data_IF_305691787471
#
_entry.id   IF_305691787471
#
_cell.length_a   1.000
_cell.length_b   1.000
_cell.length_c   1.000
_cell.angle_alpha   90.00
_cell.angle_beta   90.00
_cell.angle_gamma   90.00
#
_symmetry.space_group_name_H-M   'P 1'
#
loop_
_entity.id
_entity.type
_entity.pdbx_description
1 polymer ?
#
# COMPACT_ATOMS: atom_id res chain seq x y z
N UNK A 1 24.52 62.19 7.11
CA UNK A 1 24.11 61.06 7.47
C UNK A 1 23.85 59.60 6.30
N UNK A 2 24.36 58.53 5.89
CA UNK A 2 24.54 57.79 5.33
C UNK A 2 23.97 56.46 6.33
N UNK A 3 22.27 56.15 5.73
CA UNK A 3 21.67 55.19 6.35
C UNK A 3 22.66 54.04 5.14
N UNK A 4 23.32 52.45 5.76
CA UNK A 4 23.65 51.78 5.17
C UNK A 4 22.58 50.42 5.37
N UNK A 5 21.98 50.19 3.60
CA UNK A 5 21.25 49.16 3.22
C UNK A 5 21.84 48.16 3.81
N UNK A 6 22.00 47.02 4.78
CA UNK A 6 22.24 45.42 5.23
C UNK A 6 21.34 45.18 3.55
N UNK A 7 21.57 44.53 2.80
CA UNK A 7 21.15 43.36 2.20
C UNK A 7 20.82 42.36 3.28
N UNK A 8 19.79 41.61 3.10
CA UNK A 8 19.18 40.64 3.55
C UNK A 8 19.64 39.00 2.98
N UNK A 9 20.99 38.88 4.02
CA UNK A 9 21.38 37.65 3.70
C UNK A 9 20.59 35.98 3.17
N UNK A 10 20.62 35.47 2.18
CA UNK A 10 19.94 34.14 1.79
C UNK A 10 20.22 33.00 2.68
N UNK A 11 18.76 32.19 2.41
CA UNK A 11 18.56 31.06 3.75
C UNK A 11 19.24 30.30 2.43
N UNK A 12 20.03 28.89 3.85
CA UNK A 12 20.68 28.20 2.76
C UNK A 12 20.19 27.04 2.08
N UNK A 13 18.42 27.10 2.03
CA UNK A 13 17.56 26.62 1.19
C UNK A 13 16.43 26.85 0.31
N UNK A 14 17.04 27.95 0.24
CA UNK A 14 16.63 28.92 -0.58
C UNK A 14 17.44 28.62 -2.05
N UNK A 15 16.21 28.32 -3.20
CA UNK A 15 17.02 27.59 -4.67
C UNK A 15 17.43 29.06 -5.04
N UNK A 16 18.68 28.56 -6.22
CA UNK A 16 19.59 29.66 -6.70
C UNK A 16 18.14 30.46 -7.61
N UNK A 17 18.54 31.79 -8.02
CA UNK A 17 17.43 32.42 -9.12
C UNK A 17 17.12 32.07 -9.91
N UNK A 18 16.42 31.87 -10.89
CA UNK A 18 15.98 31.53 -12.14
C UNK A 18 16.89 32.11 -13.25
N UNK A 19 18.32 31.92 -13.88
CA UNK A 19 18.64 32.47 -14.65
C UNK A 19 17.45 33.05 -16.10
N UNK A 20 17.39 34.07 -16.86
CA UNK A 20 16.37 33.85 -18.14
C UNK A 20 17.18 33.36 -19.32
N UNK A 21 16.46 32.29 -19.27
CA UNK A 21 16.27 31.30 -20.55
C UNK A 21 16.15 32.28 -21.76
N UNK A 22 17.37 32.43 -22.23
CA UNK A 22 16.74 32.84 -23.44
C UNK A 22 16.10 32.42 -24.91
N UNK A 23 15.23 32.82 -25.79
CA UNK A 23 14.39 32.03 -26.54
C UNK A 23 15.33 30.25 -27.11
N UNK A 24 14.84 29.53 -26.55
CA UNK A 24 14.97 27.85 -26.59
C UNK A 24 14.44 28.01 -28.03
N UNK A 25 15.67 28.14 -29.20
CA UNK A 25 15.02 27.41 -30.62
C UNK A 25 15.52 26.19 -30.89
N UNK A 26 14.40 25.23 -31.01
CA UNK A 26 14.58 24.01 -31.30
C UNK A 26 14.92 23.37 -32.71
N UNK A 27 15.79 22.47 -32.91
CA UNK A 27 16.21 22.02 -34.29
C UNK A 27 14.78 21.46 -34.96
N UNK A 28 14.47 21.68 -36.39
CA UNK A 28 13.50 21.02 -36.88
C UNK A 28 12.92 19.60 -36.83
N UNK A 29 12.09 18.97 -36.41
CA UNK A 29 12.48 17.57 -36.39
C UNK A 29 11.85 17.03 -37.41
N UNK A 30 12.54 15.27 -37.44
CA UNK A 30 12.48 14.53 -38.88
C UNK A 30 10.84 14.89 -39.64
N UNK A 31 10.87 15.15 -41.21
CA UNK A 31 9.77 15.27 -41.89
C UNK A 31 9.15 13.46 -41.67
N UNK A 32 8.21 13.96 -41.66
CA UNK A 32 7.39 12.43 -41.92
C UNK A 32 7.05 12.05 -43.05
N UNK A 33 7.64 10.61 -43.66
CA UNK A 33 7.64 10.13 -45.29
C UNK A 33 6.26 10.10 -45.48
N UNK A 34 5.89 10.59 -46.29
CA UNK A 34 4.44 10.60 -46.77
C UNK A 34 4.43 8.98 -47.60
N UNK A 35 3.54 8.35 -47.35
CA UNK A 35 3.01 6.67 -47.73
C UNK A 35 2.19 7.03 -48.95
N UNK A 36 2.85 7.03 -50.16
CA UNK A 36 2.11 6.92 -51.44
C UNK A 36 0.53 5.49 -51.25
N UNK A 37 -0.65 5.96 -51.65
CA UNK A 37 -1.80 5.21 -51.63
C UNK A 37 -1.14 4.21 -53.22
N UNK A 38 -1.46 2.67 -52.94
CA UNK A 38 -1.17 2.06 -53.78
C UNK A 38 -3.12 2.04 -54.24
N UNK A 39 -3.07 2.08 -55.49
CA UNK A 39 -4.63 1.54 -55.83
C UNK A 39 -5.79 0.01 -56.05
N UNK A 40 -6.75 0.48 -55.89
CA UNK A 40 -8.16 -0.46 -56.17
C UNK A 40 -7.57 -1.83 -57.38
N UNK A 41 -8.42 -2.59 -56.61
CA UNK A 41 -8.17 -3.30 -58.21
C UNK A 41 -9.07 -5.02 -56.99
N UNK A 42 -10.41 -5.02 -57.20
CA UNK A 42 -11.02 -6.16 -57.05
C UNK A 42 -11.64 -6.76 -58.65
N UNK A 43 -12.46 -8.00 -58.43
CA UNK A 43 -12.19 -9.02 -58.41
C UNK A 43 -12.71 -10.14 -59.30
N UNK A 44 -12.20 -11.44 -58.89
CA UNK A 44 -12.44 -12.78 -59.16
C UNK A 44 -12.53 -13.94 -58.28
N UNK A 45 -13.05 -14.63 -58.48
CA UNK A 45 -14.15 -15.76 -58.01
C UNK A 45 -13.36 -17.27 -58.66
N UNK A 46 -13.53 -18.05 -57.99
CA UNK A 46 -14.25 -19.69 -58.12
C UNK A 46 -12.85 -20.82 -58.25
N UNK A 47 -13.26 -21.65 -57.50
CA UNK A 47 -13.51 -22.71 -57.49
C UNK A 47 -12.05 -23.99 -56.58
N UNK A 48 -12.68 -24.21 -55.42
CA UNK A 48 -13.12 -25.83 -55.61
C UNK A 48 -11.97 -26.77 -55.34
N UNK A 49 -11.60 -27.95 -55.12
CA UNK A 49 -11.64 -29.12 -55.07
C UNK A 49 -10.66 -29.49 -53.72
N UNK A 50 -11.55 -30.53 -53.20
CA UNK A 50 -10.88 -31.59 -52.23
C UNK A 50 -11.31 -32.71 -53.35
N UNK A 51 -10.32 -34.05 -53.39
CA UNK A 51 -10.65 -34.67 -51.99
C UNK A 51 -9.43 -35.81 -52.18
N UNK A 52 -9.43 -36.38 -50.95
CA UNK A 52 -8.86 -37.69 -50.28
C UNK A 52 -7.71 -38.43 -50.61
N UNK A 53 -7.09 -39.05 -49.34
CA UNK A 53 -7.18 -40.40 -48.96
C UNK A 53 -5.94 -40.78 -48.81
N UNK A 54 -5.79 -42.08 -47.33
CA UNK A 54 -5.55 -43.01 -47.27
C UNK A 54 -3.91 -43.33 -47.14
N UNK A 55 -3.82 -43.21 -45.86
CA UNK A 55 -3.57 -44.66 -44.98
C UNK A 55 -1.64 -45.46 -44.93
N UNK A 56 -1.48 -45.53 -44.26
CA UNK A 56 -0.64 -47.05 -43.33
C UNK A 56 0.36 -47.14 -43.44
N UNK A 57 0.22 -47.22 -41.84
CA UNK A 57 1.26 -48.64 -41.18
C UNK A 57 2.59 -48.90 -41.45
N UNK A 58 3.42 -48.84 -40.42
CA UNK A 58 4.13 -50.21 -39.71
C UNK A 58 5.41 -49.99 -39.18
N UNK A 59 5.09 -50.00 -37.95
CA UNK A 59 6.53 -50.53 -37.47
C UNK A 59 6.88 -52.46 -37.74
N UNK A 60 7.77 -52.87 -37.68
CA UNK A 60 8.81 -52.87 -36.39
C UNK A 60 10.16 -53.24 -36.45
N UNK A 61 11.48 -53.23 -35.41
CA UNK A 61 12.27 -53.86 -35.06
C UNK A 61 13.46 -53.56 -34.68
N UNK A 62 13.91 -53.90 -33.52
CA UNK A 62 15.12 -53.74 -33.19
C UNK A 62 15.78 -55.44 -33.07
N UNK A 63 17.12 -55.88 -32.48
CA UNK A 63 18.27 -55.26 -32.15
C UNK A 63 19.28 -56.10 -33.28
N UNK A 64 21.12 -56.04 -33.30
CA UNK A 64 21.36 -56.11 -31.77
C UNK A 64 22.93 -55.88 -31.50
N UNK A 65 23.51 -55.56 -30.19
CA UNK A 65 24.59 -55.61 -29.86
C UNK A 65 25.65 -55.87 -30.79
N UNK A 66 26.92 -55.14 -30.57
CA UNK A 66 28.52 -55.35 -29.83
C UNK A 66 29.12 -54.11 -29.94
N UNK A 67 29.86 -54.07 -28.38
CA UNK A 67 31.60 -54.11 -28.54
C UNK A 67 31.77 -52.93 -28.10
N UNK A 68 32.42 -52.41 -26.92
CA UNK A 68 33.16 -51.23 -25.89
C UNK A 68 34.71 -51.36 -27.04
N UNK A 69 34.78 -50.75 -26.59
CA UNK A 69 35.97 -50.54 -25.20
C UNK A 69 36.38 -48.63 -24.95
N UNK A 70 35.78 -48.32 -23.26
CA UNK A 70 37.19 -48.05 -22.36
C UNK A 70 37.65 -46.78 -23.16
N UNK A 71 37.48 -44.92 -22.15
CA UNK A 71 37.99 -44.09 -22.15
C UNK A 71 37.61 -43.67 -20.67
N UNK A 72 38.57 -43.82 -19.86
CA UNK A 72 38.21 -43.30 -18.55
C UNK A 72 38.37 -41.89 -18.11
N UNK A 73 37.41 -40.93 -18.26
CA UNK A 73 37.56 -40.03 -16.93
C UNK A 73 36.88 -39.56 -15.87
N UNK A 74 37.50 -39.01 -14.65
CA UNK A 74 37.13 -39.54 -13.27
C UNK A 74 36.06 -38.49 -13.04
N UNK A 75 34.44 -38.92 -12.98
CA UNK A 75 33.57 -38.30 -12.39
C UNK A 75 33.83 -37.80 -10.85
N UNK A 76 33.85 -36.18 -10.49
CA UNK A 76 33.99 -35.63 -9.23
C UNK A 76 32.92 -36.35 -8.90
N UNK A 77 32.66 -37.01 -8.04
CA UNK A 77 31.64 -37.22 -7.36
C UNK A 77 31.40 -36.44 -6.53
N UNK A 78 30.33 -35.40 -6.10
CA UNK A 78 29.79 -34.60 -5.19
C UNK A 78 29.50 -35.46 -3.84
N UNK A 79 29.80 -35.62 -3.01
CA UNK A 79 29.37 -36.19 -2.00
C UNK A 79 28.48 -35.43 -1.18
N UNK A 80 26.83 -35.22 -1.58
CA UNK A 80 25.61 -34.58 -1.13
C UNK A 80 25.74 -35.45 0.50
N UNK A 81 25.51 -35.25 1.46
CA UNK A 81 25.01 -35.80 2.42
C UNK A 81 23.44 -36.18 2.22
N UNK A 82 23.36 -37.55 2.06
CA UNK A 82 22.33 -37.82 1.83
C UNK A 82 21.47 -37.65 3.88
N UNK A 83 20.51 -36.88 3.34
CA UNK A 83 19.49 -36.61 4.58
C UNK A 83 18.71 -37.71 5.15
N UNK A 84 18.98 -38.41 5.62
CA UNK A 84 17.86 -39.41 6.43
C UNK A 84 16.85 -38.54 6.41
N UNK A 85 15.48 -39.12 5.85
CA UNK A 85 14.16 -39.04 5.99
C UNK A 85 14.16 -39.20 7.14
N UNK A 86 14.18 -38.30 8.20
CA UNK A 86 13.51 -38.81 9.27
C UNK A 86 12.36 -38.89 9.46
N UNK A 87 11.65 -40.25 9.79
CA UNK A 87 9.58 -40.07 9.78
C UNK A 87 9.63 -39.17 10.46
N UNK A 88 8.75 -37.93 10.25
CA UNK A 88 8.69 -37.48 11.18
C UNK A 88 7.50 -37.86 11.28
N UNK A 89 7.24 -38.68 12.83
CA UNK A 89 6.21 -39.29 13.58
C UNK A 89 4.96 -37.69 13.91
N UNK A 90 4.43 -38.20 12.87
CA UNK A 90 3.38 -36.80 13.17
C UNK A 90 2.48 -37.48 14.41
N UNK A 91 2.59 -36.85 15.23
CA UNK A 91 1.79 -36.97 16.56
C UNK A 91 0.41 -36.45 16.13
N UNK A 92 -0.14 -37.05 16.11
CA UNK A 92 -1.67 -36.97 16.39
C UNK A 92 -2.52 -36.19 17.33
N UNK A 93 -1.79 -35.04 17.71
CA UNK A 93 -2.14 -34.15 18.72
C UNK A 93 -3.37 -33.22 18.04
N UNK A 94 -4.41 -33.20 18.85
CA UNK A 94 -5.35 -32.18 18.94
C UNK A 94 -5.50 -31.82 17.47
N UNK A 95 -6.47 -31.82 16.32
CA UNK A 95 -6.68 -31.64 15.39
C UNK A 95 -7.15 -29.93 15.92
N UNK A 96 -6.45 -29.14 15.55
CA UNK A 96 -6.94 -27.76 16.32
C UNK A 96 -8.00 -27.15 14.91
N UNK A 97 -9.25 -26.83 15.36
CA UNK A 97 -10.19 -26.66 15.01
C UNK A 97 -10.24 -25.04 14.04
N UNK A 98 -9.63 -25.69 12.71
CA UNK A 98 -9.53 -24.69 11.83
C UNK A 98 -10.34 -23.31 12.18
N UNK A 99 -10.56 -22.40 12.60
CA UNK A 99 -11.62 -21.51 12.58
C UNK A 99 -11.75 -20.13 11.39
N UNK A 100 -12.61 -21.23 10.21
CA UNK A 100 -12.44 -20.14 9.32
C UNK A 100 -13.53 -19.32 9.56
N UNK A 101 -14.39 -18.62 10.38
CA UNK A 101 -14.77 -17.87 10.27
C UNK A 101 -15.70 -17.50 12.28
N UNK A 102 -15.64 -16.18 12.55
CA UNK A 102 -16.34 -15.83 14.00
C UNK A 102 -17.58 -14.96 13.76
N UNK A 103 -18.35 -15.02 14.76
CA UNK A 103 -19.32 -13.98 15.06
C UNK A 103 -20.89 -15.08 14.97
N UNK A 104 -21.72 -14.20 14.40
CA UNK A 104 -23.04 -14.89 14.59
C UNK A 104 -23.43 -15.92 13.58
N UNK A 105 -22.75 -15.96 12.36
CA UNK A 105 -23.04 -17.03 11.31
C UNK A 105 -22.11 -16.92 10.15
N UNK A 106 -22.38 -18.10 9.62
CA UNK A 106 -21.27 -18.02 8.09
C UNK A 106 -21.27 -16.77 7.34
N UNK A 107 -20.17 -16.85 6.81
CA UNK A 107 -20.22 -15.27 5.96
C UNK A 107 -21.03 -15.76 4.46
N UNK A 108 -20.99 -14.45 3.83
CA UNK A 108 -22.24 -14.55 2.49
C UNK A 108 -21.27 -14.85 1.34
N UNK A 109 -20.25 -14.57 0.82
CA UNK A 109 -19.66 -15.20 0.32
C UNK A 109 -19.06 -16.41 0.39
N UNK A 110 -18.63 -17.79 -0.49
CA UNK A 110 -17.87 -18.67 -0.45
C UNK A 110 -16.12 -18.50 0.21
N UNK A 111 -15.53 -19.61 0.74
CA UNK A 111 -14.48 -19.20 1.36
C UNK A 111 -13.49 -19.97 -0.04
N UNK A 112 -13.83 -20.38 -1.10
CA UNK A 112 -13.01 -20.76 -2.58
C UNK A 112 -12.99 -19.36 -3.47
N UNK A 113 -12.22 -19.02 -3.52
CA UNK A 113 -12.73 -17.71 -4.40
C UNK A 113 -13.11 -18.33 -6.59
N UNK A 114 -13.91 -17.77 -6.62
CA UNK A 114 -14.82 -18.27 -7.92
C UNK A 114 -14.15 -17.40 -9.31
N UNK A 115 -13.83 -16.58 -9.20
CA UNK A 115 -12.55 -15.59 -10.29
C UNK A 115 -11.55 -15.34 -9.82
N UNK A 116 -10.62 -15.55 -10.91
CA UNK A 116 -9.44 -14.34 -11.20
C UNK A 116 -9.76 -13.01 -11.99
N UNK A 117 -8.75 -12.02 -11.59
CA UNK A 117 -9.14 -10.88 -12.35
C UNK A 117 -8.74 -10.87 -13.61
N UNK A 118 -9.71 -9.90 -14.67
CA UNK A 118 -9.68 -10.06 -16.37
C UNK A 118 -7.81 -9.47 -16.17
N UNK A 119 -7.14 -10.08 -17.01
CA UNK A 119 -5.69 -9.34 -17.45
C UNK A 119 -6.26 -9.12 -18.81
N UNK A 120 -4.98 -7.52 -19.46
CA UNK A 120 -4.66 -7.02 -20.16
C UNK A 120 -3.85 -7.65 -20.33
N UNK A 121 -3.43 -8.32 -21.65
CA UNK A 121 -2.08 -9.11 -22.23
C UNK A 121 -1.12 -8.23 -22.95
N UNK A 122 -1.59 -7.01 -23.15
CA UNK A 122 -0.55 -5.88 -23.06
C UNK A 122 -0.07 -4.67 -21.85
N UNK A 123 -1.02 -5.62 -20.76
CA UNK A 123 -0.37 -4.42 -19.48
C UNK A 123 -0.54 -5.84 -18.33
N UNK A 124 0.05 -6.81 -18.41
CA UNK A 124 0.70 -7.76 -17.43
C UNK A 124 0.94 -6.84 -16.30
N UNK A 125 1.71 -5.77 -16.23
CA UNK A 125 1.98 -5.16 -15.14
C UNK A 125 1.12 -4.74 -14.11
N UNK A 126 -0.26 -4.35 -14.66
CA UNK A 126 -1.47 -4.46 -13.89
C UNK A 126 -1.65 -5.41 -12.88
N UNK A 127 -1.62 -6.14 -12.98
CA UNK A 127 -1.81 -7.75 -12.17
C UNK A 127 -1.30 -7.19 -10.73
N UNK A 128 -2.79 -7.48 -9.54
CA UNK A 128 -2.40 -7.67 -8.19
C UNK A 128 -2.22 -9.14 -7.59
N UNK A 129 -1.35 -9.22 -6.98
CA UNK A 129 -1.35 -10.42 -6.03
C UNK A 129 -2.29 -10.63 -5.40
N UNK A 130 -3.34 -12.09 -5.10
CA UNK A 130 -4.54 -12.14 -3.95
C UNK A 130 -4.22 -11.49 -2.88
N UNK A 131 -2.75 -11.64 -2.53
CA UNK A 131 -2.18 -11.96 -1.24
C UNK A 131 -0.66 -11.41 -1.42
N UNK A 132 -0.11 -10.70 -0.17
CA UNK A 132 0.62 -9.97 0.01
C UNK A 132 1.19 -10.37 0.71
N UNK A 133 2.24 -11.40 1.67
CA UNK A 133 3.01 -10.83 2.93
C UNK A 133 3.95 -10.89 3.21
N UNK A 134 4.77 -9.79 4.30
CA UNK A 134 5.61 -9.53 4.35
C UNK A 134 5.93 -9.79 6.29
N UNK A 135 7.40 -9.08 6.37
CA UNK A 135 7.26 -9.69 7.85
C UNK A 135 8.77 -9.39 7.99
N UNK A 136 9.50 -8.97 9.47
CA UNK A 136 10.49 -8.97 9.79
C UNK A 136 11.04 -8.32 11.57
N UNK A 137 11.93 -8.24 11.42
CA UNK A 137 12.33 -8.31 13.27
C UNK A 137 13.38 -6.89 13.00
N UNK A 138 13.41 -5.76 13.89
CA UNK A 138 14.28 -4.92 13.61
C UNK A 138 14.03 -4.30 15.39
N UNK A 139 15.29 -4.07 15.66
CA UNK A 139 15.74 -3.66 17.45
C UNK A 139 14.67 -4.18 17.85
N UNK A 140 13.92 -3.97 19.31
CA UNK A 140 13.00 -4.36 19.61
C UNK A 140 11.57 -5.10 19.34
N UNK A 141 11.20 -4.75 18.26
CA UNK A 141 10.35 -5.33 17.61
C UNK A 141 9.89 -6.22 16.46
N UNK A 142 8.69 -6.98 16.27
CA UNK A 142 8.57 -7.71 15.21
C UNK A 142 7.35 -7.64 14.47
N UNK A 143 7.80 -7.33 12.96
CA UNK A 143 6.59 -6.78 12.48
C UNK A 143 6.09 -8.47 11.05
N UNK A 144 4.99 -8.17 11.44
CA UNK A 144 4.38 -8.57 10.42
C UNK A 144 3.30 -8.01 9.34
N UNK A 145 3.19 -8.22 8.49
CA UNK A 145 2.11 -7.60 7.10
C UNK A 145 1.31 -8.55 6.58
N UNK A 146 -0.22 -7.78 5.87
CA UNK A 146 -0.23 -8.72 5.19
C UNK A 146 -1.25 -8.35 4.59
N UNK A 147 -1.79 -8.23 3.01
CA UNK A 147 -2.76 -7.54 2.60
C UNK A 147 -3.24 -8.67 1.45
N UNK A 148 -4.91 -9.17 1.97
CA UNK A 148 -5.69 -10.04 1.06
C UNK A 148 -6.70 -9.37 0.48
N UNK A 149 -6.75 -9.62 -0.48
CA UNK A 149 -8.08 -9.89 -1.48
C UNK A 149 -9.29 -10.21 -0.21
N UNK A 150 -10.37 -9.45 -0.45
CA UNK A 150 -11.53 -9.52 -0.23
C UNK A 150 -12.62 -10.67 -0.64
N UNK A 151 -12.95 -11.31 -0.12
CA UNK A 151 -14.26 -12.41 -0.65
C UNK A 151 -15.58 -11.82 -1.94
N UNK A 152 -15.55 -10.84 -1.59
CA UNK A 152 -16.76 -10.24 -2.61
C UNK A 152 -15.53 -10.28 -3.75
N UNK A 153 -14.19 -9.68 -4.20
CA UNK A 153 -13.87 -8.92 -4.68
C UNK A 153 -13.16 -10.67 -5.47
N UNK A 154 -13.04 -11.44 -4.87
CA UNK A 154 -12.81 -12.53 -5.22
C UNK A 154 -13.96 -13.69 -6.13
N UNK A 155 -14.96 -13.66 -5.92
CA UNK A 155 -16.43 -13.91 -5.81
C UNK A 155 -16.55 -12.80 -7.29
N UNK A 156 -16.48 -11.39 -7.59
CA UNK A 156 -17.00 -10.81 -8.97
C UNK A 156 -15.43 -11.08 -9.93
N UNK A 157 -14.41 -11.60 -9.55
CA UNK A 157 -13.27 -11.58 -10.77
C UNK A 157 -12.44 -9.99 -10.73
N UNK A 158 -12.75 -9.51 -9.24
CA UNK A 158 -11.75 -7.91 -9.10
C UNK A 158 -10.61 -7.73 -8.49
N UNK A 159 -9.58 -6.70 -8.69
CA UNK A 159 -8.42 -6.83 -8.18
C UNK A 159 -8.45 -6.50 -6.88
N UNK A 160 -7.89 -6.52 -5.75
CA UNK A 160 -7.25 -6.07 -4.47
C UNK A 160 -7.58 -4.66 -4.80
N UNK A 161 -8.08 -4.12 -3.87
CA UNK A 161 -7.54 -2.08 -4.18
C UNK A 161 -6.75 -2.11 -3.34
N UNK A 162 -7.00 -2.85 -2.34
CA UNK A 162 -5.39 -2.19 -1.30
C UNK A 162 -4.21 -2.57 -1.46
N UNK A 163 -3.18 -1.60 -1.08
CA UNK A 163 -2.12 -1.94 -1.63
C UNK A 163 -1.35 -1.57 0.20
N UNK A 164 -0.12 -2.57 0.11
CA UNK A 164 0.72 -3.11 0.85
C UNK A 164 2.34 -2.70 0.74
N UNK A 165 2.89 -1.74 1.24
CA UNK A 165 4.25 -1.12 1.13
C UNK A 165 5.19 -1.55 2.62
N UNK A 166 5.82 -2.19 2.22
CA UNK A 166 7.05 -2.45 3.09
C UNK A 166 8.13 -2.41 3.14
N UNK A 167 9.11 -1.71 3.56
CA UNK A 167 10.26 -0.42 2.98
C UNK A 167 11.74 -0.33 4.31
N UNK A 168 12.78 -0.84 4.08
CA UNK A 168 13.56 -0.41 5.05
C UNK A 168 14.81 0.83 4.07
N UNK A 169 14.72 2.07 4.88
CA UNK A 169 15.58 2.82 4.56
C UNK A 169 16.42 3.45 5.31
N UNK A 170 17.81 3.13 5.08
CA UNK A 170 19.10 3.48 6.01
C UNK A 170 19.17 2.12 6.20
N UNK A 171 20.62 1.77 7.19
CA UNK A 171 21.31 1.17 7.42
C UNK A 171 21.52 0.70 9.55
N UNK A 172 21.90 -0.67 9.75
CA UNK A 172 21.85 -0.46 11.15
C UNK A 172 20.51 0.29 12.63
N UNK A 173 21.32 0.80 13.64
CA UNK A 173 20.55 1.98 13.97
C UNK A 173 19.99 2.79 13.84
N UNK A 174 20.47 3.45 12.59
CA UNK A 174 19.94 4.62 11.98
C UNK A 174 18.67 4.17 10.94
N UNK A 175 18.54 3.32 10.50
CA UNK A 175 17.54 1.90 9.76
C UNK A 175 16.03 2.85 10.19
N UNK A 176 15.14 2.94 9.57
CA UNK A 176 13.82 3.21 9.30
C UNK A 176 12.98 2.55 8.95
N UNK A 177 12.13 1.62 9.01
CA UNK A 177 11.55 0.85 8.63
C UNK A 177 9.94 1.63 8.48
N UNK A 178 9.54 1.90 6.90
CA UNK A 178 7.92 2.04 6.76
C UNK A 178 7.24 1.19 6.32
N UNK A 179 6.21 0.76 7.10
CA UNK A 179 5.00 0.43 6.53
C UNK A 179 3.61 1.54 5.75
N UNK A 180 3.75 1.57 4.34
CA UNK A 180 2.27 2.01 4.27
C UNK A 180 1.22 1.51 3.57
N UNK A 181 -0.03 1.45 3.69
CA UNK A 181 -1.30 1.08 3.13
C UNK A 181 -2.03 2.23 2.48
N UNK A 182 -2.92 1.68 1.50
CA UNK A 182 -3.86 2.33 1.16
C UNK A 182 -4.86 1.32 0.52
N UNK A 183 -5.96 1.90 0.56
CA UNK A 183 -7.39 1.77 -0.58
C UNK A 183 -7.70 2.72 -1.06
N UNK A 184 -8.00 2.32 -2.83
CA UNK A 184 -8.47 3.00 -3.64
C UNK A 184 -9.90 3.31 -3.54
N UNK A 185 -9.95 3.73 -4.25
CA UNK A 185 -12.18 4.12 -4.51
C UNK A 185 -12.81 2.70 -5.21
N UNK A 186 -13.73 2.76 -4.13
CA UNK A 186 -14.48 1.61 -4.19
C UNK A 186 -15.08 1.26 -6.03
N UNK A 187 -15.66 2.67 -6.46
CA UNK A 187 -16.16 2.44 -8.06
C UNK A 187 -15.47 2.55 -9.06
N UNK A 188 -13.99 2.88 -8.69
CA UNK A 188 -12.95 3.43 -10.00
C UNK A 188 -12.71 2.41 -10.60
N UNK A 189 -12.38 2.68 -11.60
CA UNK A 189 -11.94 1.36 -12.62
C UNK A 189 -10.49 2.23 -12.22
N UNK A 190 -9.28 1.15 -11.99
CA UNK A 190 -8.22 1.31 -11.53
C UNK A 190 -7.70 2.06 -10.44
N UNK A 191 -8.59 1.47 -9.39
CA UNK A 191 -8.49 1.96 -7.96
C UNK A 191 -7.32 1.44 -7.30
N UNK A 192 -7.18 -0.11 -8.15
CA UNK A 192 -5.70 -0.86 -7.07
C UNK A 192 -4.46 -0.19 -7.69
N UNK A 193 -4.86 0.36 -8.64
CA UNK A 193 -3.05 1.65 -9.37
C UNK A 193 -3.20 2.78 -8.92
N UNK A 194 -4.18 3.62 -8.19
CA UNK A 194 -4.37 4.65 -7.26
C UNK A 194 -3.61 4.00 -6.03
N UNK A 195 -4.18 3.01 -5.32
CA UNK A 195 -3.50 2.86 -4.18
C UNK A 195 -1.95 2.62 -4.49
N UNK A 196 -1.51 1.68 -5.32
CA UNK A 196 -0.28 1.33 -5.32
C UNK A 196 0.71 2.79 -5.78
N UNK A 197 0.22 3.62 -6.25
CA UNK A 197 0.91 5.20 -6.57
C UNK A 197 0.94 6.06 -5.31
N UNK A 198 -0.13 5.56 -4.48
CA UNK A 198 -0.16 6.25 -3.54
C UNK A 198 0.89 5.60 -2.06
N UNK A 199 0.74 4.28 -2.02
CA UNK A 199 2.20 3.88 -1.61
C UNK A 199 3.57 4.04 -1.53
N UNK A 200 3.84 4.23 -3.36
CA UNK A 200 4.81 4.05 -4.20
C UNK A 200 5.81 5.84 -3.55
N UNK A 201 4.59 6.57 -3.83
CA UNK A 201 4.52 8.30 -3.44
C UNK A 201 5.55 8.86 -2.61
N UNK A 202 4.62 8.45 -1.08
CA UNK A 202 4.42 8.19 0.04
C UNK A 202 5.97 7.61 0.61
N UNK A 203 6.16 5.99 0.30
CA UNK A 203 7.43 6.12 0.08
C UNK A 203 8.92 6.08 -0.31
N UNK A 204 8.78 6.86 -1.18
CA UNK A 204 9.68 7.33 -2.13
C UNK A 204 10.10 8.65 -1.44
N UNK A 205 8.99 9.55 -0.85
CA UNK A 205 9.11 10.79 0.09
C UNK A 205 9.42 10.68 1.50
N UNK A 206 9.19 9.68 1.76
CA UNK A 206 9.91 8.97 3.55
C UNK A 206 11.49 8.25 3.20
N UNK A 207 11.46 7.52 2.05
CA UNK A 207 12.82 6.96 1.73
C UNK A 207 13.84 8.40 1.57
N UNK A 208 13.33 9.47 1.06
CA UNK A 208 14.25 10.53 0.71
C UNK A 208 14.32 11.84 1.89
N UNK A 209 13.65 11.22 2.84
CA UNK A 209 14.18 12.16 4.06
C UNK A 209 14.34 11.41 5.25
N UNK A 210 14.80 10.03 4.91
CA UNK A 210 14.77 8.84 6.38
C UNK A 210 15.48 9.20 7.29
N UNK A 211 17.26 9.97 7.16
CA UNK A 211 17.85 10.35 8.07
C UNK A 211 17.31 11.19 9.11
N UNK A 212 16.39 12.70 8.56
CA UNK A 212 15.85 13.48 9.46
C UNK A 212 14.64 13.47 9.90
N UNK A 213 14.08 12.08 10.00
CA UNK A 213 12.84 11.60 10.30
C UNK A 213 13.19 10.64 11.55
N UNK A 214 14.24 10.01 11.42
CA UNK A 214 15.00 8.84 12.32
C UNK A 214 15.04 10.42 13.19
N UNK A 215 16.44 11.08 13.57
CA UNK A 215 16.71 11.83 14.09
C UNK A 215 15.30 12.76 15.00
N UNK A 216 14.26 13.62 14.23
CA UNK A 216 13.57 13.93 14.51
C UNK A 216 12.52 13.01 15.38
N UNK A 217 12.46 11.39 15.55
CA UNK A 217 11.76 10.96 16.03
C UNK A 217 12.16 10.72 17.74
N UNK A 218 13.81 10.15 17.12
CA UNK A 218 14.64 9.72 18.83
C UNK A 218 15.12 11.12 19.46
N UNK A 219 14.59 12.30 18.84
CA UNK A 219 14.92 13.71 19.44
C UNK A 219 13.35 14.25 20.20
N UNK A 220 12.32 13.65 20.04
CA UNK A 220 10.78 13.63 20.15
C UNK A 220 10.48 15.14 19.55
N UNK A 221 10.43 15.38 18.47
CA UNK A 221 10.45 16.49 17.79
C UNK A 221 9.11 16.08 17.15
N UNK A 222 8.02 16.22 18.25
CA UNK A 222 6.84 16.23 17.72
C UNK A 222 5.66 17.40 17.01
N UNK A 223 6.62 17.83 16.70
CA UNK A 223 5.81 19.32 16.20
C UNK A 223 6.18 19.32 14.41
N UNK A 224 7.62 19.07 14.71
CA UNK A 224 8.44 19.11 13.39
C UNK A 224 7.81 17.98 12.41
N UNK A 225 8.01 16.39 13.12
CA UNK A 225 7.40 15.36 12.73
C UNK A 225 6.08 15.36 11.81
N UNK A 226 5.43 15.69 12.69
CA UNK A 226 3.66 16.22 12.32
C UNK A 226 3.62 17.11 10.97
N UNK A 227 4.38 18.03 11.19
CA UNK A 227 4.35 19.05 9.72
C UNK A 227 5.09 18.64 8.56
N UNK A 228 5.96 17.96 9.01
CA UNK A 228 7.01 17.28 8.26
C UNK A 228 6.24 16.00 6.98
N UNK A 229 5.46 15.45 7.92
CA UNK A 229 5.02 14.27 7.17
C UNK A 229 3.43 14.99 6.86
N UNK A 230 2.91 15.77 7.29
CA UNK A 230 1.89 16.57 7.00
C UNK A 230 1.97 16.73 5.25
N UNK A 231 3.33 17.58 5.16
CA UNK A 231 3.48 18.12 3.93
C UNK A 231 4.14 17.04 2.77
N UNK A 232 4.70 15.77 3.14
CA UNK A 232 5.07 14.52 2.59
C UNK A 232 3.64 13.90 2.09
N UNK A 233 3.02 13.80 2.68
CA UNK A 233 1.56 13.52 2.53
C UNK A 233 0.78 14.13 1.87
N UNK A 234 0.52 15.49 1.90
CA UNK A 234 0.32 16.66 0.36
C UNK A 234 0.74 16.32 -0.74
N UNK A 235 1.83 16.08 -0.76
CA UNK A 235 2.96 16.25 -1.89
C UNK A 235 2.97 15.02 -2.44
N UNK A 236 2.19 13.95 -1.94
CA UNK A 236 2.16 12.46 -2.08
C UNK A 236 0.66 12.45 -3.13
N UNK A 237 -0.63 12.56 -2.37
CA UNK A 237 -1.28 13.13 -3.00
C UNK A 237 -1.66 13.60 -4.05
N UNK A 238 -0.54 15.10 -4.09
CA UNK A 238 -0.66 15.66 -5.43
C UNK A 238 -0.30 15.62 -6.45
N UNK A 239 0.38 14.52 -6.17
CA UNK A 239 0.96 13.46 -7.37
C UNK A 239 0.00 12.78 -7.63
N UNK A 240 -1.08 11.96 -6.89
CA UNK A 240 -1.86 11.07 -7.54
C UNK A 240 -2.68 11.79 -8.34
N UNK A 241 -3.32 13.06 -7.93
CA UNK A 241 -3.81 13.84 -8.65
C UNK A 241 -3.55 14.52 -9.99
N UNK A 242 -2.09 14.57 -9.87
CA UNK A 242 -1.74 14.89 -11.25
C UNK A 242 -1.39 13.66 -12.03
N UNK A 243 -1.35 12.50 -11.54
CA UNK A 243 -1.00 11.10 -12.53
C UNK A 243 -2.42 10.85 -13.03
N UNK A 244 -3.82 10.81 -12.37
CA UNK A 244 -5.21 11.25 -13.05
C UNK A 244 -5.50 11.89 -14.19
N UNK A 245 -4.58 12.95 -14.00
CA UNK A 245 -4.93 14.27 -15.06
C UNK A 245 -4.42 13.60 -16.28
N UNK A 246 -2.93 12.96 -15.75
CA UNK A 246 -2.19 12.74 -16.95
C UNK A 246 -3.05 11.50 -17.57
N UNK A 247 -3.85 10.84 -17.00
CA UNK A 247 -4.52 9.17 -17.48
C UNK A 247 -6.06 10.14 -17.99
N UNK A 248 -6.37 10.94 -18.35
CA UNK A 248 -7.76 11.53 -18.21
C UNK A 248 -8.54 11.37 -17.31
N UNK A 249 -8.02 10.73 -16.21
CA UNK A 249 -9.00 10.23 -14.90
C UNK A 249 -9.74 11.48 -14.52
N UNK A 250 -10.71 11.30 -13.81
CA UNK A 250 -10.94 12.63 -12.57
C UNK A 250 -10.55 12.50 -11.89
N UNK A 251 -9.67 13.47 -10.94
CA UNK A 251 -9.26 13.58 -9.65
C UNK A 251 -9.72 13.03 -8.25
N UNK A 252 -10.90 13.01 -8.16
CA UNK A 252 -11.66 12.75 -7.23
C UNK A 252 -12.16 11.26 -7.43
N UNK A 253 -12.70 10.09 -8.33
CA UNK A 253 -12.42 9.46 -8.82
C UNK A 253 -11.36 8.52 -8.79
N UNK A 254 -9.94 9.08 -9.14
CA UNK A 254 -8.37 8.00 -9.05
C UNK A 254 -7.67 8.44 -7.71
N UNK A 255 -8.48 8.04 -6.68
CA UNK A 255 -7.86 8.41 -5.13
C UNK A 255 -8.33 7.12 -4.36
N UNK A 256 -7.15 7.52 -3.02
CA UNK A 256 -7.21 6.81 -2.19
C UNK A 256 -6.95 7.17 -0.73
N UNK A 257 -7.03 6.37 0.31
CA UNK A 257 -6.87 6.66 1.64
C UNK A 257 -5.15 6.50 1.81
N UNK A 258 -4.20 7.00 2.88
CA UNK A 258 -2.93 6.62 2.81
C UNK A 258 -2.75 6.39 4.45
N UNK A 259 -2.22 5.50 4.95
CA UNK A 259 -1.67 4.91 6.41
C UNK A 259 -0.72 4.34 6.18
N UNK A 260 0.33 5.06 7.32
CA UNK A 260 1.39 5.23 7.25
C UNK A 260 2.20 4.55 8.85
N UNK A 261 3.38 3.72 9.11
CA UNK A 261 3.68 3.24 10.22
C UNK A 261 5.32 3.47 10.43
N UNK A 262 5.64 4.59 11.04
CA UNK A 262 7.26 4.52 11.12
C UNK A 262 7.54 4.18 12.21
N UNK A 263 8.69 3.37 12.02
CA UNK A 263 9.56 1.81 13.16
C UNK A 263 10.86 2.24 13.33
N UNK A 264 11.51 2.98 13.86
CA UNK A 264 13.00 3.09 13.92
C UNK A 264 13.79 2.12 14.33
N UNK A 265 14.65 1.94 13.64
CA UNK A 265 15.74 0.09 14.08
C UNK A 265 16.40 0.11 15.36
N UNK A 266 16.50 1.50 15.73
CA UNK A 266 17.35 1.62 17.37
C UNK A 266 16.52 1.18 18.10
N UNK A 267 16.99 -0.15 18.97
CA UNK A 267 16.18 -0.63 19.94
C UNK A 267 15.89 -0.12 21.36
N UNK A 268 16.60 1.37 21.44
CA UNK A 268 16.38 1.79 22.21
C UNK A 268 15.08 3.37 22.20
N UNK A 269 15.17 3.44 20.64
CA UNK A 269 13.93 4.06 20.48
C UNK A 269 13.02 3.58 20.57
N UNK A 270 11.85 3.70 21.18
CA UNK A 270 10.06 3.13 21.56
C UNK A 270 9.36 3.65 20.82
N UNK A 271 10.05 4.71 20.28
CA UNK A 271 8.64 5.85 19.72
C UNK A 271 8.53 5.42 18.09
N UNK A 272 6.60 4.95 18.23
CA UNK A 272 5.98 4.59 16.43
C UNK A 272 5.35 5.70 16.30
N UNK A 273 5.32 5.88 15.10
CA UNK A 273 4.61 6.84 14.74
C UNK A 273 4.21 6.77 13.42
N UNK A 274 2.33 6.88 13.65
CA UNK A 274 1.54 6.92 12.57
C UNK A 274 1.04 7.82 11.75
N UNK A 275 0.58 8.08 11.05
CA UNK A 275 0.19 9.46 9.98
C UNK A 275 -0.60 8.88 8.89
N UNK A 276 -1.58 9.33 8.49
CA UNK A 276 -2.34 9.36 7.28
C UNK A 276 -3.56 10.29 7.18
N UNK A 277 -4.32 9.56 6.08
CA UNK A 277 -5.65 10.45 5.69
C UNK A 277 -6.18 9.31 5.45
N UNK A 278 -8.10 9.28 5.10
CA UNK A 278 -9.00 8.18 5.30
C UNK A 278 -9.22 7.10 6.07
N UNK A 279 -9.88 6.63 6.15
CA UNK A 279 -10.38 5.54 6.93
C UNK A 279 -9.37 3.99 6.89
N UNK A 280 -9.68 3.59 7.91
CA UNK A 280 -9.24 2.59 8.46
C UNK A 280 -8.96 2.61 10.05
N UNK A 281 -7.83 1.56 10.67
CA UNK A 281 -7.21 1.67 11.95
C UNK A 281 -6.41 1.75 12.68
N UNK A 282 -5.94 2.59 13.26
CA UNK A 282 -4.63 2.12 14.53
C UNK A 282 -5.25 1.78 16.02
N UNK A 283 -4.99 0.23 16.41
CA UNK A 283 -5.63 -0.46 17.54
C UNK A 283 -4.05 -0.30 18.31
N UNK A 284 -4.25 -0.45 19.78
CA UNK A 284 -3.34 -1.20 20.44
C UNK A 284 -3.59 -2.14 21.20
N UNK A 285 -3.11 -3.68 21.40
CA UNK A 285 -3.83 -4.88 22.25
C UNK A 285 -2.59 -4.14 23.50
N UNK A 286 -2.99 -4.29 24.20
CA UNK A 286 -1.96 -4.50 25.71
C UNK A 286 -3.07 -5.46 26.98
N UNK A 287 -2.49 -6.22 27.71
CA UNK A 287 -3.22 -6.70 28.36
C UNK A 287 -4.18 -7.84 27.88
N UNK A 288 -3.85 -8.08 26.79
CA UNK A 288 -5.23 -8.95 25.87
C UNK A 288 -6.22 -7.81 25.84
N UNK A 289 -6.00 -6.57 26.22
CA UNK A 289 -7.38 -5.81 25.22
C UNK A 289 -7.39 -5.07 24.43
N UNK A 290 -8.27 -5.16 23.21
CA UNK A 290 -7.97 -4.57 22.48
C UNK A 290 -8.28 -2.33 22.54
N UNK A 291 -7.12 -1.54 22.63
CA UNK A 291 -7.65 -0.40 22.67
C UNK A 291 -7.65 0.51 21.01
N UNK A 292 -8.51 1.16 20.50
CA UNK A 292 -8.80 1.89 19.35
C UNK A 292 -8.13 3.39 19.82
N UNK A 293 -6.70 3.67 19.22
CA UNK A 293 -6.22 4.49 19.07
C UNK A 293 -5.75 5.63 18.08
N UNK A 294 -6.70 5.43 17.25
CA UNK A 294 -6.91 5.99 16.30
C UNK A 294 -7.02 8.04 16.13
N UNK A 295 -6.68 8.53 15.91
CA UNK A 295 -6.74 10.17 16.20
C UNK A 295 -7.92 10.30 15.78
N UNK A 296 -8.64 10.90 17.22
CA UNK A 296 -10.20 11.76 15.98
C UNK A 296 -10.27 13.30 15.59
N UNK A 297 -10.65 13.13 15.01
CA UNK A 297 -10.69 14.58 14.05
C UNK A 297 -10.51 15.92 14.75
N UNK A 298 -11.34 15.63 16.05
CA UNK A 298 -11.52 16.78 16.79
C UNK A 298 -10.12 17.13 17.89
N UNK A 299 -9.30 16.22 17.79
CA UNK A 299 -8.12 15.78 18.78
C UNK A 299 -7.00 16.68 17.61
N UNK A 300 -7.44 16.77 16.33
CA UNK A 300 -6.77 17.22 14.97
C UNK A 300 -7.02 19.09 14.93
N UNK A 301 -7.91 19.43 14.87
CA UNK A 301 -8.58 20.56 15.53
C UNK A 301 -8.30 21.00 16.19
N UNK A 302 -6.51 21.68 16.67
CA UNK A 302 -6.46 21.71 17.75
C UNK A 302 -7.86 23.15 18.34
N UNK A 303 -7.41 22.84 19.77
CA UNK A 303 -8.97 24.13 20.10
C UNK A 303 -7.85 25.33 19.23
N UNK A 304 -9.14 26.25 19.13
CA UNK A 304 -8.71 27.93 18.52
C UNK A 304 -7.53 28.12 19.92
N UNK A 305 -6.47 28.12 19.41
CA UNK A 305 -5.42 29.03 20.35
C UNK A 305 -6.13 30.32 20.30
N UNK A 306 -6.64 30.52 21.23
CA UNK A 306 -7.27 31.59 21.97
C UNK A 306 -5.91 32.98 22.07
N UNK A 307 -5.18 33.40 20.87
CA UNK A 307 -4.71 34.35 21.07
C UNK A 307 -4.21 34.80 19.79
N UNK A 308 -4.52 35.97 19.12
CA UNK A 308 -4.85 36.82 17.96
C UNK A 308 -4.81 36.27 16.99
N UNK A 309 -5.92 34.95 16.42
CA UNK A 309 -6.12 34.49 15.42
C UNK A 309 -7.11 35.14 14.21
N UNK A 310 -7.29 34.77 13.20
CA UNK A 310 -7.64 34.65 12.11
C UNK A 310 -9.46 34.11 12.54
N UNK A 311 -10.42 34.69 12.50
CA UNK A 311 -11.43 34.33 12.88
C UNK A 311 -11.88 32.74 11.83
N UNK A 312 -12.40 32.03 11.75
CA UNK A 312 -12.27 30.94 11.05
C UNK A 312 -13.22 31.43 9.46
N UNK A 313 -12.37 31.19 8.44
CA UNK A 313 -13.23 31.41 7.09
C UNK A 313 -13.95 31.85 6.87
N UNK A 314 -14.75 30.41 6.82
CA UNK A 314 -16.23 30.04 6.45
C UNK A 314 -16.72 29.68 7.99
N UNK A 315 -18.19 29.40 8.13
CA UNK A 315 -19.17 29.05 8.67
C UNK A 315 -19.59 27.67 8.26
N UNK A 316 -19.75 27.07 9.85
CA UNK A 316 -20.40 25.97 9.34
C UNK A 316 -21.41 25.06 8.11
N UNK A 317 -22.14 26.19 8.16
CA UNK A 317 -23.14 26.26 7.10
C UNK A 317 -22.86 27.05 5.84
N UNK A 318 -21.00 27.02 5.38
CA UNK A 318 -20.26 27.01 4.20
C UNK A 318 -20.40 28.49 4.07
N UNK A 319 -20.94 29.63 4.52
CA UNK A 319 -21.04 31.19 4.24
C UNK A 319 -19.55 31.16 4.59
N UNK A 320 -18.56 32.39 3.43
CA UNK A 320 -17.65 32.97 3.81
C UNK A 320 -17.45 34.03 4.91
N UNK A 321 -16.63 34.37 5.89
CA UNK A 321 -16.58 35.51 6.36
C UNK A 321 -15.53 36.43 5.86
N UNK A 322 -16.22 37.72 5.65
CA UNK A 322 -15.37 38.91 5.26
C UNK A 322 -14.74 39.18 6.53
N UNK A 323 -13.41 39.46 5.92
CA UNK A 323 -12.18 39.71 6.95
C UNK A 323 -12.66 40.87 8.13
N UNK A 324 -12.88 42.31 7.78
CA UNK A 324 -13.15 43.28 8.20
C UNK A 324 -14.48 43.49 9.14
N UNK A 325 -15.54 42.78 9.06
CA UNK A 325 -16.39 42.89 10.12
C UNK A 325 -17.65 41.38 9.79
N UNK A 326 -16.74 40.46 9.70
CA UNK A 326 -17.91 39.02 10.08
C UNK A 326 -19.13 39.02 9.47
N UNK A 327 -19.29 39.65 8.55
CA UNK A 327 -20.53 39.41 7.63
C UNK A 327 -20.54 38.54 6.68
N UNK A 328 -21.15 37.15 7.23
CA UNK A 328 -21.41 36.07 5.92
C UNK A 328 -21.98 36.82 4.70
N UNK A 329 -20.75 36.07 3.52
CA UNK A 329 -21.56 36.56 1.90
C UNK A 329 -21.87 35.31 1.36
N UNK A 330 -22.66 34.64 0.56
CA UNK A 330 -22.53 33.83 0.49
C UNK A 330 -22.46 33.39 -1.14
N UNK A 331 -21.43 32.44 -1.50
CA UNK A 331 -20.79 32.29 -2.70
C UNK A 331 -21.25 32.66 -3.63
N UNK A 332 -20.11 33.47 -4.65
CA UNK A 332 -20.53 34.08 -5.50
C UNK A 332 -21.05 33.34 -6.69
N UNK A 333 -22.25 33.26 -7.59
CA UNK A 333 -22.18 32.16 -8.64
C UNK A 333 -21.07 31.90 -9.88
N UNK A 334 -19.88 33.13 -10.01
CA UNK A 334 -19.05 32.80 -10.44
C UNK A 334 -17.10 32.80 -9.67
N UNK A 335 -17.63 32.50 -8.61
CA UNK A 335 -16.41 31.30 -8.22
C UNK A 335 -16.43 29.77 -8.64
N UNK A 336 -15.27 29.48 -8.87
CA UNK A 336 -15.06 28.07 -8.70
C UNK A 336 -15.80 27.34 -7.30
N UNK A 337 -16.44 26.18 -7.74
CA UNK A 337 -16.84 25.81 -6.87
C UNK A 337 -15.70 25.27 -5.84
N UNK A 338 -16.41 25.62 -4.59
CA UNK A 338 -14.88 24.93 -3.12
C UNK A 338 -14.67 23.38 -3.70
N UNK A 339 -13.18 23.56 -3.30
CA UNK A 339 -12.85 22.24 -3.60
C UNK A 339 -13.47 21.34 -2.23
N UNK A 340 -13.87 20.17 -2.28
CA UNK A 340 -14.07 18.87 -1.62
C UNK A 340 -13.20 19.31 -0.49
N UNK A 341 -13.97 18.68 0.29
CA UNK A 341 -13.10 19.28 1.98
C UNK A 341 -12.10 17.52 1.76
N UNK A 342 -11.25 17.91 2.18
CA UNK A 342 -10.55 17.28 2.07
C UNK A 342 -10.01 16.72 3.53
N UNK A 343 -10.09 14.79 3.43
CA UNK A 343 -9.71 14.23 4.74
C UNK A 343 -8.52 15.06 5.53
N UNK A 344 -9.22 14.90 6.46
CA UNK A 344 -8.34 15.40 7.74
C UNK A 344 -6.34 14.36 7.92
N UNK A 345 -5.06 15.27 8.03
CA UNK A 345 -4.39 14.62 8.19
C UNK A 345 -4.69 14.00 9.90
N UNK A 346 -4.69 12.64 9.61
CA UNK A 346 -3.99 12.04 11.31
C UNK A 346 -2.57 12.08 11.32
N UNK A 347 -2.28 11.80 13.14
CA UNK A 347 -0.86 11.95 13.44
C UNK A 347 -0.85 11.67 14.72
N UNK A 348 -0.45 10.34 14.96
CA UNK A 348 0.17 9.84 16.62
C UNK A 348 1.31 9.37 16.51
N UNK A 349 2.62 9.83 17.62
CA UNK A 349 3.30 9.54 17.88
C UNK A 349 3.25 8.90 19.39
N UNK A 350 3.49 7.64 19.33
CA UNK A 350 3.36 7.22 21.01
C UNK A 350 4.35 6.28 21.30
N UNK A 351 4.91 6.10 22.23
CA UNK A 351 5.92 4.97 23.28
C UNK A 351 5.21 3.56 23.08
N UNK A 352 6.41 2.36 22.67
CA UNK A 352 5.62 1.15 22.99
C UNK A 352 6.05 0.42 23.93
N UNK A 353 5.51 -0.07 24.87
CA UNK A 353 5.58 -0.66 26.25
C UNK A 353 6.05 -2.28 25.65
N UNK A 354 6.82 -2.83 26.44
CA UNK A 354 7.20 -3.84 26.22
C UNK A 354 5.89 -4.53 26.44
N UNK A 355 5.59 -5.67 25.26
CA UNK A 355 3.99 -6.72 25.47
C UNK A 355 3.43 -6.33 24.73
N UNK A 356 3.53 -4.59 24.22
CA UNK A 356 2.19 -3.94 23.23
C UNK A 356 1.93 -4.95 22.04
N UNK A 357 1.00 -4.77 21.72
CA UNK A 357 0.86 -4.99 19.79
C UNK A 357 0.31 -4.26 19.17
N UNK A 358 1.15 -3.44 18.49
CA UNK A 358 0.48 -2.01 17.74
C UNK A 358 -0.12 -2.60 16.33
N UNK A 359 -1.36 -2.34 15.76
CA UNK A 359 -1.95 -3.07 14.89
C UNK A 359 -2.42 -1.56 13.97
N UNK A 360 -2.03 -1.73 12.75
CA UNK A 360 -2.27 -0.93 11.76
C UNK A 360 -2.64 -1.25 10.97
N UNK A 361 -4.51 -0.76 10.23
CA UNK A 361 -5.10 -1.92 9.30
C UNK A 361 -5.75 -1.23 8.76
N UNK A 362 -6.14 -1.37 6.90
CA UNK A 362 -7.67 -0.59 6.15
C UNK A 362 -8.85 -0.85 6.58
N UNK A 363 -9.78 -0.27 6.19
CA UNK A 363 -11.43 -0.69 6.85
C UNK A 363 -11.89 -2.13 6.95
N UNK A 364 -11.32 -3.60 5.77
CA UNK A 364 -11.95 -4.29 5.94
C UNK A 364 -11.52 -4.99 7.04
N UNK A 365 -10.86 -4.54 7.64
CA UNK A 365 -10.05 -5.44 9.01
C UNK A 365 -10.42 -4.23 10.27
N UNK A 366 -10.50 -3.31 10.31
CA UNK A 366 -10.83 -2.11 11.21
C UNK A 366 -12.70 -2.12 11.46
N UNK A 367 -13.13 -2.17 10.55
CA UNK A 367 -14.47 -2.48 10.76
C UNK A 367 -14.73 -3.53 11.20
N UNK A 368 -14.40 -5.04 11.26
CA UNK A 368 -15.34 -5.99 11.51
C UNK A 368 -14.42 -5.46 13.40
N UNK A 369 -13.28 -5.15 13.35
CA UNK A 369 -12.56 -5.33 14.73
C UNK A 369 -13.07 -4.20 15.64
N UNK A 370 -14.24 -2.92 15.29
CA UNK A 370 -14.61 -2.55 16.05
C UNK A 370 -16.27 -2.96 16.68
N UNK A 371 -16.77 -3.45 15.08
CA UNK A 371 -18.28 -4.19 14.81
C UNK A 371 -18.28 -5.72 15.87
N UNK A 372 -17.53 -6.51 15.96
CA UNK A 372 -17.69 -7.38 16.05
C UNK A 372 -16.71 -8.33 17.35
N UNK A 373 -17.35 -8.26 18.48
CA UNK A 373 -16.35 -8.72 19.52
C UNK A 373 -15.73 -9.87 20.01
N UNK A 374 -16.10 -11.27 18.83
CA UNK A 374 -15.62 -12.53 18.11
C UNK A 374 -14.43 -12.31 18.11
N UNK A 375 -13.85 -10.93 17.16
CA UNK A 375 -13.13 -11.07 16.25
C UNK A 375 -11.93 -10.62 17.06
N UNK A 376 -12.54 -9.83 17.80
CA UNK A 376 -11.52 -8.90 18.61
C UNK A 376 -10.70 -9.90 19.63
N UNK A 377 -11.59 -11.06 20.26
CA UNK A 377 -11.58 -11.70 21.23
C UNK A 377 -10.25 -12.90 20.59
N UNK A 378 -11.15 -13.15 19.44
CA UNK A 378 -10.11 -14.58 18.38
C UNK A 378 -8.79 -13.75 18.62
N UNK A 379 -8.45 -12.53 17.98
CA UNK A 379 -6.94 -11.99 17.43
C UNK A 379 -6.44 -11.90 18.49
N UNK A 380 -6.98 -11.19 20.23
CA UNK A 380 -6.48 -10.76 21.32
C UNK A 380 -5.85 -11.82 22.11
N UNK A 381 -6.73 -13.74 21.58
CA UNK A 381 -6.23 -14.51 21.90
C UNK A 381 -4.82 -15.03 21.44
N UNK A 382 -4.80 -14.94 20.29
CA UNK A 382 -3.80 -15.50 19.50
C UNK A 382 -2.61 -14.51 19.08
N UNK A 383 -2.99 -13.52 19.45
CA UNK A 383 -1.65 -11.49 19.22
C UNK A 383 -1.02 -11.28 20.40
N UNK A 384 -1.77 -11.75 21.79
CA UNK A 384 -1.80 -11.40 23.24
C UNK A 384 -0.59 -12.51 24.22
N UNK A 385 -0.11 -13.02 22.96
CA UNK A 385 0.80 -13.97 23.15
C UNK A 385 2.32 -13.36 23.39
N UNK A 386 3.15 -14.16 24.39
CA UNK A 386 4.02 -13.28 24.60
C UNK A 386 5.12 -13.41 23.19
N UNK A 387 5.07 -14.96 22.30
CA UNK A 387 5.69 -15.00 20.88
C UNK A 387 4.65 -14.32 19.87
N UNK A 388 5.37 -13.39 18.94
CA UNK A 388 4.44 -12.98 17.96
C UNK A 388 4.71 -14.56 16.71
N UNK A 389 3.13 -14.40 16.29
CA UNK A 389 2.74 -15.76 15.58
C UNK A 389 3.87 -15.58 14.16
N UNK A 390 4.39 -16.71 13.56
CA UNK A 390 5.00 -17.14 12.17
C UNK A 390 3.90 -16.45 11.23
N UNK A 391 4.62 -15.91 9.97
CA UNK A 391 3.84 -15.27 9.00
C UNK A 391 2.85 -16.37 8.63
N UNK A 392 2.31 -17.28 8.10
CA UNK A 392 1.84 -18.38 7.83
C UNK A 392 -0.05 -18.47 9.10
N UNK A 393 0.98 -18.18 10.35
CA UNK A 393 -0.18 -18.27 11.19
C UNK A 393 -0.58 -16.51 11.36
N UNK A 394 -0.17 -15.47 10.97
CA UNK A 394 -0.63 -14.48 11.09
C UNK A 394 -1.47 -13.90 9.84
N UNK A 395 -0.68 -14.77 8.73
CA UNK A 395 -1.64 -14.78 7.55
C UNK A 395 -3.05 -14.84 7.77
N UNK A 396 -3.28 -16.73 8.29
CA UNK A 396 -4.50 -17.48 8.82
C UNK A 396 -5.30 -16.38 9.89
N UNK A 397 -4.60 -15.93 10.97
CA UNK A 397 -5.24 -14.78 11.66
C UNK A 397 -5.88 -13.53 10.72
N UNK A 398 -5.37 -13.12 9.78
CA UNK A 398 -5.99 -11.90 8.65
C UNK A 398 -6.90 -12.21 8.24
N UNK A 399 -7.32 -13.30 7.55
CA UNK A 399 -7.95 -14.08 6.55
C UNK A 399 -9.36 -14.61 7.81
N UNK A 400 -9.16 -14.99 8.91
CA UNK A 400 -10.63 -15.14 9.55
C UNK A 400 -11.97 -14.44 9.22
N UNK A 401 -12.71 -15.20 8.97
CA UNK A 401 -14.25 -14.41 8.18
C UNK A 401 -15.15 -13.99 9.25
N UNK A 402 -15.60 -13.14 8.56
CA UNK A 402 -17.05 -12.33 9.42
C UNK A 402 -17.81 -12.36 8.58
N UNK A 403 -19.30 -12.50 9.49
CA UNK A 403 -20.40 -12.42 8.19
C UNK A 403 -20.88 -10.63 7.95
N UNK A 404 -20.85 -10.37 6.72
CA UNK A 404 -21.18 -8.55 6.29
C UNK A 404 -19.96 -8.30 5.95
N UNK A 405 -18.69 -8.51 6.54
CA UNK A 405 -17.37 -7.92 6.03
C UNK A 405 -16.17 -9.02 5.03
N UNK A 406 -16.67 -8.83 3.54
CA UNK A 406 -16.04 -9.30 2.71
C UNK A 406 -15.32 -8.12 1.65
N UNK A 407 -14.59 -7.16 2.30
CA UNK A 407 -13.98 -6.05 1.56
C UNK A 407 -12.32 -6.66 1.47
N UNK A 408 -11.15 -5.64 1.09
CA UNK A 408 -9.90 -6.02 1.27
C UNK A 408 -9.32 -6.17 2.64
N UNK A 409 -8.41 -6.83 2.97
CA UNK A 409 -8.07 -6.62 4.27
C UNK A 409 -6.72 -6.38 4.11
N UNK A 410 -6.05 -4.84 4.97
CA UNK A 410 -4.48 -5.10 4.97
C UNK A 410 -4.31 -4.74 6.08
N UNK A 411 -3.41 -5.85 6.65
CA UNK A 411 -2.37 -5.35 8.22
C UNK A 411 -1.36 -5.18 8.34
N UNK A 412 -0.88 -4.52 8.94
CA UNK A 412 0.05 -4.59 9.62
C UNK A 412 0.37 -4.47 11.19
N UNK A 413 0.83 -5.75 11.63
CA UNK A 413 0.94 -5.65 13.15
C UNK A 413 2.75 -5.61 13.80
N UNK A 414 2.86 -4.83 14.67
CA UNK A 414 4.35 -5.12 15.87
C UNK A 414 4.32 -5.25 16.96
N UNK A 415 4.92 -6.01 17.20
CA UNK A 415 5.12 -6.97 18.67
C UNK A 415 6.26 -6.40 19.29
N UNK A 416 6.30 -5.50 20.70
CA UNK A 416 6.96 -4.87 21.09
C UNK A 416 7.99 -6.23 22.47
N UNK A 417 9.11 -6.22 22.11
CA UNK A 417 9.95 -7.17 22.64
C UNK A 417 10.72 -6.21 23.80
#
# INVERSE_FOLDING_TARGET
MRRSGLTPQRAPWEPPPAQPTGPLTFPPGPTPLTREPRGTGGPAALADASPDAAASSASPSSPPSDAEPSDARPSTQLDLPTLQAQEITLVTGSQRVRVDYVGSGPPTYDAEPTALPAADPEDLGDLVADTVLDGARYGACTLRAASLRGDSARYRGEPRRDALLTARFGTGEQALVLVAMATGARVTPGAHRAAAEACRWIGRAVGLSHTRLVEDIQAGRRGDLKSGLHRLTDRSLGKLRASAVEQGLDPEEYTASLRCLLLPADPRCRTRVFFGVGAGGLFRLREREWQDIEPRVADTAGAPVVGFGSLPHETPDGDRLTMDLGITTPPSPYEPAPMPPREPFRFRASVARENDVLLLCTGGLAEPLRGEAPLAEHLAARWGAAEPPGLAAFLADAQVRVKGYADDRTAAAVWEA
#
